data_IF_425562343490
#
_entry.id   IF_425562343490
#
_cell.length_a   1.000
_cell.length_b   1.000
_cell.length_c   1.000
_cell.angle_alpha   90.00
_cell.angle_beta   90.00
_cell.angle_gamma   90.00
#
_symmetry.space_group_name_H-M   'P 1'
#
loop_
_entity.id
_entity.type
_entity.pdbx_description
1 polymer ?
#
# COMPACT_ATOMS: atom_id res chain seq x y z
N UNK A 1 11.28 9.51 13.09
CA UNK A 1 9.78 9.02 12.46
C UNK A 1 9.10 9.30 13.61
N UNK A 2 7.94 9.24 13.29
CA UNK A 2 7.00 9.43 14.36
C UNK A 2 6.18 8.05 14.63
N UNK A 3 6.64 7.15 14.21
CA UNK A 3 6.10 5.27 14.09
C UNK A 3 4.01 5.79 14.33
N UNK A 4 3.52 6.87 13.57
CA UNK A 4 2.40 6.78 12.98
C UNK A 4 1.99 5.53 12.14
N UNK A 5 1.03 4.69 12.24
CA UNK A 5 0.19 3.72 11.43
C UNK A 5 -0.98 4.05 11.44
N UNK A 6 -1.09 3.55 9.89
CA UNK A 6 -2.92 4.23 9.35
C UNK A 6 -3.13 2.82 8.67
N UNK A 7 -3.96 1.99 8.91
CA UNK A 7 -4.81 1.28 8.61
C UNK A 7 -6.46 2.24 7.36
N UNK A 8 -5.96 1.24 5.90
CA UNK A 8 -6.62 1.72 4.94
C UNK A 8 -7.26 0.72 4.03
N UNK A 9 -7.82 1.07 2.96
CA UNK A 9 -8.24 0.35 2.05
C UNK A 9 -8.82 1.10 0.90
N UNK A 10 -8.46 0.06 -0.16
CA UNK A 10 -8.69 1.00 -2.02
C UNK A 10 -8.66 0.20 -2.74
N UNK A 11 -9.84 0.03 -3.08
CA UNK A 11 -10.48 -0.84 -3.99
C UNK A 11 -9.53 -0.98 -5.41
N UNK A 12 -8.90 0.41 -5.73
CA UNK A 12 -8.50 0.18 -7.42
C UNK A 12 -7.11 -0.65 -7.08
N UNK A 13 -6.55 -0.35 -5.89
CA UNK A 13 -5.43 -1.04 -5.55
C UNK A 13 -5.76 -2.43 -5.79
N UNK A 14 -6.71 -2.75 -4.82
CA UNK A 14 -7.20 -4.69 -4.85
C UNK A 14 -7.53 -5.21 -6.01
N UNK A 15 -8.42 -4.43 -7.07
CA UNK A 15 -8.58 -4.84 -8.70
C UNK A 15 -7.10 -4.80 -9.00
N UNK A 16 -6.43 -3.80 -8.99
CA UNK A 16 -4.98 -3.65 -9.51
C UNK A 16 -4.44 -5.12 -9.43
N UNK A 17 -4.33 -5.74 -8.25
CA UNK A 17 -3.60 -6.68 -7.95
C UNK A 17 -4.33 -8.51 -7.70
N UNK A 18 -5.63 -8.37 -8.36
CA UNK A 18 -6.19 -9.56 -9.00
C UNK A 18 -5.97 -9.48 -10.71
N UNK A 19 -5.74 -8.66 -10.89
CA UNK A 19 -5.42 -8.14 -12.44
C UNK A 19 -4.09 -9.05 -12.73
N UNK A 20 -3.26 -8.59 -11.94
CA UNK A 20 -1.51 -8.95 -12.23
C UNK A 20 -1.78 -10.58 -11.95
N UNK A 21 -2.28 -11.09 -10.77
CA UNK A 21 -2.59 -12.20 -10.59
C UNK A 21 -3.30 -13.19 -11.63
N UNK A 22 -3.98 -12.51 -12.14
CA UNK A 22 -4.70 -13.22 -13.59
C UNK A 22 -3.66 -13.11 -14.50
N UNK A 23 -3.23 -12.06 -15.08
CA UNK A 23 -2.11 -11.84 -15.98
C UNK A 23 -0.87 -12.76 -16.14
N UNK A 24 -0.12 -13.21 -14.65
CA UNK A 24 0.35 -14.20 -14.29
C UNK A 24 -0.24 -15.61 -14.11
N UNK A 25 -1.40 -15.96 -14.58
CA UNK A 25 -1.82 -17.17 -14.27
C UNK A 25 -1.79 -18.09 -12.85
N UNK A 26 -2.11 -16.83 -12.08
CA UNK A 26 -2.45 -17.33 -10.50
C UNK A 26 -3.17 -17.06 -9.84
N UNK A 27 -4.06 -17.31 -8.75
CA UNK A 27 -4.82 -16.51 -8.01
C UNK A 27 -4.32 -16.45 -6.42
N UNK A 28 -5.08 -15.26 -6.32
CA UNK A 28 -4.71 -14.71 -4.63
C UNK A 28 -5.20 -15.08 -3.51
N UNK A 29 -4.39 -16.23 -2.63
CA UNK A 29 -5.25 -16.81 -1.18
C UNK A 29 -5.52 -15.75 -0.35
N UNK A 30 -4.70 -15.06 -0.12
CA UNK A 30 -4.18 -14.13 0.58
C UNK A 30 -3.26 -12.99 0.25
N UNK A 31 -3.30 -11.89 0.97
CA UNK A 31 -2.45 -10.47 0.83
C UNK A 31 -2.29 -9.88 1.77
N UNK A 32 -1.05 -9.26 2.07
CA UNK A 32 -0.72 -8.09 3.02
C UNK A 32 -0.11 -7.26 2.46
N UNK A 33 -0.50 -5.74 2.47
CA UNK A 33 -0.03 -4.17 2.17
C UNK A 33 0.52 -3.22 3.09
N UNK A 34 1.63 -3.81 3.45
CA UNK A 34 2.64 -2.42 4.35
C UNK A 34 3.39 -1.17 3.15
N UNK A 35 2.67 0.22 3.38
CA UNK A 35 3.59 1.04 3.09
C UNK A 35 4.57 2.00 3.74
N UNK A 36 5.72 2.04 4.07
CA UNK A 36 6.36 2.84 4.79
C UNK A 36 7.13 4.11 4.25
N UNK A 37 6.78 5.03 5.19
CA UNK A 37 7.15 6.54 4.40
C UNK A 37 6.70 7.18 5.59
N UNK A 38 7.24 8.70 5.12
CA UNK A 38 7.63 9.75 6.30
C UNK A 38 5.85 10.78 5.95
N UNK A 39 5.52 10.65 7.20
CA UNK A 39 3.92 11.47 6.99
C UNK A 39 4.66 12.93 6.92
N UNK A 40 3.67 13.52 6.60
CA UNK A 40 3.80 15.02 6.02
C UNK A 40 4.16 16.07 6.90
N UNK A 41 4.13 15.52 8.80
CA UNK A 41 4.64 16.35 9.49
C UNK A 41 6.24 15.74 9.95
N UNK A 42 6.35 14.77 9.35
CA UNK A 42 8.15 14.36 9.58
C UNK A 42 8.84 14.42 8.32
N UNK A 43 8.05 14.98 7.11
CA UNK A 43 8.79 15.33 5.99
C UNK A 43 9.03 17.35 6.63
N UNK A 44 9.87 17.46 7.43
CA UNK A 44 10.61 18.98 7.36
C UNK A 44 10.38 19.08 6.01
N UNK A 45 9.78 20.39 5.58
CA UNK A 45 9.85 21.06 4.24
C UNK A 45 11.46 21.45 4.69
N UNK A 46 12.15 21.20 3.74
CA UNK A 46 13.44 21.69 3.26
C UNK A 46 12.78 23.09 2.15
N UNK A 47 12.42 23.85 3.33
CA UNK A 47 12.85 25.62 2.51
C UNK A 47 14.36 26.02 2.24
#
# INVERSE_FOLDING_TARGET
DCGKVEEFFDAEIEKRQLKIAQEHGFEIADHALALYGHCKNCKKVKK
#
